data_IF_636411553400
#
_entry.id   IF_636411553400
#
_cell.length_a   1.000
_cell.length_b   1.000
_cell.length_c   1.000
_cell.angle_alpha   90.00
_cell.angle_beta   90.00
_cell.angle_gamma   90.00
#
_symmetry.space_group_name_H-M   'P 1'
#
loop_
_entity.id
_entity.type
_entity.pdbx_description
1 polymer ?
#
# COMPACT_ATOMS: atom_id res chain seq x y z
N UNK A 1 8.57 -12.61 -20.05
CA UNK A 1 8.85 -12.96 -18.26
C UNK A 1 7.29 -12.73 -17.31
N UNK A 2 7.21 -13.46 -16.79
CA UNK A 2 5.56 -13.97 -15.90
C UNK A 2 6.33 -12.23 -15.12
N UNK A 3 4.82 -11.50 -15.35
CA UNK A 3 4.89 -10.55 -13.84
C UNK A 3 4.30 -11.17 -12.64
N UNK A 4 5.15 -10.49 -11.65
CA UNK A 4 4.63 -10.82 -10.34
C UNK A 4 2.83 -10.23 -10.00
N UNK A 5 2.56 -11.54 -9.74
CA UNK A 5 1.26 -11.01 -9.18
C UNK A 5 1.28 -10.41 -7.72
N UNK A 6 0.30 -9.33 -7.65
CA UNK A 6 0.21 -8.54 -6.51
C UNK A 6 -1.33 -8.67 -5.82
N UNK A 7 -1.15 -8.94 -4.66
CA UNK A 7 -2.42 -9.64 -3.53
C UNK A 7 -2.65 -8.12 -2.56
N UNK A 8 -4.02 -7.73 -2.85
CA UNK A 8 -4.93 -6.99 -2.38
C UNK A 8 -6.14 -7.66 -1.49
N UNK A 9 -6.31 -6.98 -0.44
CA UNK A 9 -7.76 -6.77 0.44
C UNK A 9 -8.67 -6.39 -0.89
N UNK A 10 -10.10 -6.38 -0.81
CA UNK A 10 -10.77 -6.11 -1.77
C UNK A 10 -11.03 -4.82 -1.05
N UNK A 11 -11.23 -4.09 0.27
CA UNK A 11 -10.87 -2.45 0.14
C UNK A 11 -10.01 -1.76 -0.43
N UNK A 12 -8.27 -2.80 0.09
CA UNK A 12 -7.42 -2.23 -1.19
C UNK A 12 -7.06 -1.87 -2.70
N UNK A 13 -8.03 -2.84 -2.99
CA UNK A 13 -8.71 -2.93 -4.36
C UNK A 13 -9.63 -1.52 -5.13
N UNK A 14 -10.65 -1.36 -4.24
CA UNK A 14 -11.29 -0.21 -4.32
C UNK A 14 -10.40 0.97 -3.95
N UNK A 15 -9.67 0.84 -3.10
CA UNK A 15 -8.59 2.25 -2.84
C UNK A 15 -8.01 2.66 -3.87
N UNK A 16 -7.25 1.57 -4.80
CA UNK A 16 -6.20 2.12 -5.45
C UNK A 16 -7.26 2.43 -7.18
N UNK A 17 -8.22 1.79 -7.17
CA UNK A 17 -9.49 1.73 -8.39
C UNK A 17 -9.98 3.33 -8.36
N UNK A 18 -10.02 3.81 -6.80
CA UNK A 18 -10.59 4.91 -6.81
C UNK A 18 -9.45 6.03 -7.02
N UNK A 19 -8.41 6.01 -6.44
CA UNK A 19 -6.91 6.47 -6.96
C UNK A 19 -6.67 6.67 -8.31
N UNK A 20 -6.78 6.10 -9.20
CA UNK A 20 -6.79 6.00 -10.56
C UNK A 20 -7.97 6.99 -11.00
N UNK A 21 -8.68 6.53 -11.12
CA UNK A 21 -10.10 7.21 -11.51
C UNK A 21 -9.71 8.85 -10.98
N UNK A 22 -9.54 9.12 -9.72
CA UNK A 22 -9.10 10.14 -9.49
C UNK A 22 -7.93 11.27 -9.91
N UNK A 23 -7.24 10.65 -10.26
CA UNK A 23 -6.14 11.14 -11.40
C UNK A 23 -6.25 11.25 -12.43
N UNK A 24 -6.70 10.06 -13.28
CA UNK A 24 -7.62 10.49 -14.46
C UNK A 24 -8.48 11.51 -14.90
N UNK A 25 -9.32 11.45 -14.19
CA UNK A 25 -10.89 12.28 -14.35
C UNK A 25 -10.81 13.75 -13.70
N UNK A 26 -9.98 14.09 -12.28
CA UNK A 26 -9.60 14.96 -11.62
C UNK A 26 -8.23 16.12 -12.14
N UNK A 27 -7.63 15.01 -11.63
CA UNK A 27 -5.68 15.64 -10.98
C UNK A 27 -5.36 16.13 -12.53
N UNK A 28 -5.74 14.77 -13.39
CA UNK A 28 -4.95 15.37 -14.73
C UNK A 28 -5.86 16.68 -15.64
N UNK A 29 -6.81 16.74 -15.53
CA UNK A 29 -7.25 17.76 -16.03
C UNK A 29 -7.13 19.29 -15.38
N UNK A 30 -6.94 18.93 -13.64
CA UNK A 30 -6.17 20.45 -12.96
C UNK A 30 -4.78 20.80 -13.49
N UNK A 31 -3.83 19.84 -13.59
CA UNK A 31 -2.93 20.10 -14.13
C UNK A 31 -2.74 20.55 -15.18
N UNK A 32 -3.46 20.01 -16.46
CA UNK A 32 -3.40 20.61 -17.83
C UNK A 32 -4.03 21.80 -17.39
N UNK A 33 -4.93 22.31 -16.62
CA UNK A 33 -5.19 24.23 -16.96
C UNK A 33 -4.44 24.80 -16.27
N UNK A 34 -3.64 24.34 -15.25
CA UNK A 34 -2.53 24.83 -14.56
C UNK A 34 -1.13 25.37 -15.41
N UNK A 35 -0.81 24.39 -16.70
CA UNK A 35 -0.03 24.07 -17.91
C UNK A 35 -0.32 25.48 -18.55
N UNK A 36 -1.67 25.17 -19.05
CA UNK A 36 -2.52 26.31 -20.05
C UNK A 36 -2.18 27.72 -19.27
N UNK A 37 -2.49 27.76 -18.10
CA UNK A 37 -2.62 29.24 -17.26
C UNK A 37 -1.37 29.63 -17.54
N UNK A 38 -0.10 28.47 -17.20
CA UNK A 38 1.24 29.46 -16.62
C UNK A 38 1.96 29.53 -18.26
N UNK A 39 1.66 29.02 -19.08
CA UNK A 39 2.12 29.47 -20.84
C UNK A 39 1.47 30.61 -20.76
N UNK A 40 0.25 31.15 -20.54
CA UNK A 40 -0.20 32.73 -20.61
C UNK A 40 0.28 33.51 -20.34
N UNK A 41 0.93 33.65 -18.82
CA UNK A 41 1.87 34.20 -18.29
C UNK A 41 3.11 34.73 -18.87
N UNK A 42 3.50 34.10 -20.13
CA UNK A 42 4.35 34.77 -20.90
C UNK A 42 5.70 33.59 -21.17
N UNK A 43 7.24 33.81 -20.89
CA UNK A 43 8.30 32.96 -20.76
C UNK A 43 7.99 31.82 -19.98
N UNK A 44 8.34 30.82 -20.73
CA UNK A 44 8.38 29.81 -20.46
C UNK A 44 9.65 29.04 -19.91
N UNK A 45 10.73 29.78 -20.18
CA UNK A 45 12.38 29.77 -19.58
C UNK A 45 12.55 30.22 -18.10
N UNK A 46 11.88 31.19 -17.62
CA UNK A 46 11.94 31.70 -16.58
C UNK A 46 11.01 31.60 -15.63
N UNK A 47 10.13 30.83 -15.77
CA UNK A 47 8.89 30.37 -15.46
C UNK A 47 8.37 29.49 -14.40
N UNK A 48 8.41 30.08 -13.60
CA UNK A 48 8.26 29.37 -11.98
C UNK A 48 6.95 28.60 -11.92
N UNK A 49 6.01 29.00 -12.34
CA UNK A 49 4.55 28.39 -12.40
C UNK A 49 4.33 27.35 -13.54
N UNK A 50 5.21 27.56 -14.52
CA UNK A 50 4.99 26.76 -15.43
C UNK A 50 6.25 25.19 -15.08
N UNK A 51 7.53 25.33 -14.63
CA UNK A 51 8.15 24.51 -14.37
C UNK A 51 7.49 23.86 -12.81
N UNK A 52 6.53 24.09 -12.05
CA UNK A 52 6.26 23.67 -11.19
C UNK A 52 4.93 22.73 -11.61
N UNK A 53 4.35 23.43 -12.72
CA UNK A 53 3.30 22.70 -12.85
C UNK A 53 3.45 21.36 -14.14
N UNK A 54 4.75 21.34 -14.80
CA UNK A 54 5.63 20.46 -15.48
C UNK A 54 5.53 19.15 -14.71
N UNK A 55 6.42 19.75 -13.29
CA UNK A 55 6.70 18.95 -12.38
C UNK A 55 5.37 17.87 -11.67
N UNK A 56 4.60 18.79 -11.63
CA UNK A 56 3.47 17.90 -11.19
C UNK A 56 2.75 17.35 -11.74
N UNK A 57 2.61 17.24 -13.34
CA UNK A 57 2.33 16.60 -14.60
C UNK A 57 2.91 15.44 -14.28
N UNK A 58 4.50 15.63 -14.02
CA UNK A 58 5.79 14.32 -14.30
C UNK A 58 5.00 13.39 -13.60
N UNK A 59 4.81 13.98 -12.02
CA UNK A 59 4.26 12.70 -10.85
C UNK A 59 2.93 12.48 -11.19
N UNK A 60 1.83 12.95 -11.45
CA UNK A 60 0.74 12.49 -11.84
C UNK A 60 0.46 11.27 -12.85
N UNK A 61 1.57 11.70 -14.16
CA UNK A 61 1.15 10.72 -15.23
C UNK A 61 1.99 9.45 -14.39
N UNK A 62 3.13 9.69 -13.75
CA UNK A 62 4.07 8.62 -13.58
C UNK A 62 3.29 7.93 -12.11
N UNK A 63 2.42 8.37 -11.65
CA UNK A 63 1.62 7.70 -10.80
C UNK A 63 0.28 6.77 -11.05
N UNK A 64 -0.09 7.24 -12.50
CA UNK A 64 -0.66 6.89 -13.06
C UNK A 64 -0.53 5.50 -14.06
N UNK A 65 0.67 5.51 -14.62
CA UNK A 65 1.38 4.49 -15.14
C UNK A 65 1.83 3.07 -14.07
N UNK A 66 2.24 3.31 -12.87
CA UNK A 66 2.09 2.29 -11.77
C UNK A 66 1.19 1.97 -11.47
N UNK A 67 0.00 2.62 -11.34
CA UNK A 67 -1.52 2.18 -10.94
C UNK A 67 -2.19 1.31 -12.16
N UNK A 68 -1.67 1.56 -13.21
CA UNK A 68 -2.50 1.33 -14.10
C UNK A 68 -1.25 -0.47 -14.51
N UNK A 69 0.08 -0.46 -14.34
CA UNK A 69 0.64 -2.01 -13.62
C UNK A 69 0.11 -2.55 -12.82
N UNK A 70 0.28 -2.34 -11.88
CA UNK A 70 -0.29 -2.59 -10.41
C UNK A 70 -1.78 -3.56 -10.81
N UNK A 71 -2.58 -2.59 -11.19
CA UNK A 71 -4.46 -2.84 -11.56
C UNK A 71 -4.00 -4.32 -12.40
N UNK A 72 -3.33 -4.39 -13.47
CA UNK A 72 -2.94 -5.70 -14.14
C UNK A 72 -2.82 -6.77 -13.78
N UNK A 73 -1.69 -6.59 -12.72
CA UNK A 73 -1.37 -7.58 -11.51
C UNK A 73 -2.10 -7.87 -10.63
N UNK A 74 -3.44 -7.43 -10.01
CA UNK A 74 -3.83 -7.85 -8.91
C UNK A 74 -4.43 -8.97 -8.91
N UNK A 75 -4.44 -9.42 -8.05
CA UNK A 75 -5.05 -10.78 -7.50
C UNK A 75 -5.90 -10.31 -6.05
N UNK A 76 -7.10 -10.83 -6.03
CA UNK A 76 -8.04 -10.36 -5.08
C UNK A 76 -7.92 -11.30 -4.14
N UNK A 77 -7.38 -11.57 -2.54
CA UNK A 77 -7.51 -12.36 -1.78
C UNK A 77 -8.96 -12.27 -1.27
N UNK A 78 -10.14 -13.28 -1.52
CA UNK A 78 -11.68 -13.56 -1.43
C UNK A 78 -11.71 -13.91 0.19
N UNK A 79 -11.22 -15.01 0.54
CA UNK A 79 -11.37 -16.00 1.64
C UNK A 79 -10.40 -15.46 2.59
N UNK A 80 -11.08 -15.29 4.04
CA UNK A 80 -10.11 -15.22 5.21
C UNK A 80 -10.26 -16.79 5.60
N UNK A 81 -9.66 -17.49 6.08
CA UNK A 81 -9.51 -18.52 7.12
C UNK A 81 -9.63 -18.37 8.52
N UNK A 82 -10.40 -18.68 9.19
CA UNK A 82 -10.72 -18.14 10.72
C UNK A 82 -9.69 -18.98 11.27
N UNK A 83 -8.95 -18.38 12.15
CA UNK A 83 -7.86 -18.99 13.12
C UNK A 83 -6.72 -19.06 12.66
N UNK A 84 -6.37 -18.63 10.86
CA UNK A 84 -5.50 -18.69 10.12
C UNK A 84 -5.03 -17.85 9.44
N UNK A 85 -4.06 -17.19 9.78
CA UNK A 85 -3.11 -15.76 9.59
C UNK A 85 -3.08 -15.96 7.81
N UNK A 86 -3.88 -15.32 7.31
CA UNK A 86 -3.66 -15.21 5.65
C UNK A 86 -3.86 -13.58 5.59
N UNK A 87 -3.55 -12.70 4.13
CA UNK A 87 -3.61 -11.74 3.82
C UNK A 87 -5.08 -11.13 4.07
N UNK A 88 -5.28 -10.11 4.63
CA UNK A 88 -6.91 -9.47 5.03
C UNK A 88 -6.89 -9.68 6.69
N UNK A 89 -6.17 -11.17 6.91
CA UNK A 89 -6.48 -11.20 8.70
C UNK A 89 -5.97 -9.99 9.23
N UNK A 90 -6.47 -10.01 10.81
CA UNK A 90 -6.10 -8.81 11.71
C UNK A 90 -5.68 -9.68 13.06
N UNK A 91 -4.54 -10.01 13.55
CA UNK A 91 -3.84 -10.30 14.45
C UNK A 91 -3.77 -9.72 15.32
N UNK A 92 -4.04 -10.59 16.71
CA UNK A 92 -3.76 -9.82 17.86
C UNK A 92 -2.85 -10.60 18.27
N UNK A 93 -1.43 -9.59 19.17
CA UNK A 93 -0.33 -10.52 19.55
C UNK A 93 0.31 -10.03 20.72
N UNK A 94 0.59 -10.88 21.34
CA UNK A 94 1.37 -10.36 22.88
C UNK A 94 3.37 -10.50 22.57
N UNK A 95 3.88 -8.91 22.87
CA UNK A 95 5.10 -8.68 23.07
C UNK A 95 5.35 -7.97 24.42
N UNK A 96 6.08 -8.91 25.13
CA UNK A 96 6.93 -8.35 26.45
C UNK A 96 6.09 -7.21 27.21
N UNK A 97 4.56 -7.97 27.34
CA UNK A 97 3.84 -7.24 28.42
C UNK A 97 2.48 -6.65 27.47
N UNK A 98 2.61 -6.03 26.20
CA UNK A 98 2.25 -5.17 25.77
C UNK A 98 1.61 -5.87 24.26
N UNK A 99 -0.39 -6.02 24.10
CA UNK A 99 -1.04 -6.60 22.87
C UNK A 99 -0.84 -5.39 21.88
N UNK A 100 -0.60 -5.60 20.44
CA UNK A 100 -0.38 -5.04 20.13
C UNK A 100 -1.46 -5.80 18.18
N UNK A 101 -2.12 -5.19 17.54
CA UNK A 101 -2.68 -5.60 16.70
C UNK A 101 -2.62 -5.24 15.45
N UNK A 102 -2.17 -5.66 13.87
CA UNK A 102 -1.80 -5.81 13.03
C UNK A 102 -2.79 -6.38 11.77
N UNK A 103 -2.77 -5.85 10.86
CA UNK A 103 -3.53 -6.24 9.67
C UNK A 103 -2.64 -6.43 8.90
N UNK A 104 -2.73 -7.67 7.99
CA UNK A 104 -1.94 -8.64 6.72
C UNK A 104 -2.54 -7.62 5.53
N UNK A 105 -1.77 -7.47 4.80
CA UNK A 105 -2.40 -6.46 3.77
C UNK A 105 -1.42 -6.65 2.92
N UNK A 106 -1.68 -6.42 1.32
CA UNK A 106 -0.79 -6.80 0.32
C UNK A 106 0.21 -5.38 0.61
N UNK A 107 1.40 -5.79 -0.43
CA UNK A 107 2.55 -5.02 -0.13
C UNK A 107 1.81 -3.24 -0.91
N UNK A 108 1.32 -3.11 -2.00
CA UNK A 108 0.27 -1.89 -2.02
C UNK A 108 -0.06 -1.11 -0.92
N UNK A 109 -0.76 -1.85 -0.02
CA UNK A 109 -1.91 -1.06 1.32
C UNK A 109 -1.00 -0.90 2.71
N UNK A 110 0.31 -1.29 3.01
CA UNK A 110 0.90 -1.38 3.69
C UNK A 110 1.46 0.19 4.51
N UNK A 111 1.03 -0.09 5.50
CA UNK A 111 1.00 1.08 6.17
C UNK A 111 1.49 1.09 8.13
N UNK A 112 2.83 1.05 8.20
CA UNK A 112 3.26 0.13 9.27
C UNK A 112 2.57 1.26 10.53
N UNK A 113 2.54 2.33 10.33
CA UNK A 113 1.70 3.19 11.65
C UNK A 113 0.80 2.90 11.53
N UNK A 114 0.05 2.52 10.87
CA UNK A 114 -1.54 2.14 11.08
C UNK A 114 -1.57 1.05 11.12
N UNK A 115 -0.90 0.19 11.47
CA UNK A 115 -0.93 -1.24 11.92
C UNK A 115 -0.99 -2.44 10.44
N UNK A 116 -1.17 -1.99 9.71
CA UNK A 116 -1.10 -2.50 8.29
C UNK A 116 0.15 -2.96 8.03
N UNK A 117 0.78 -4.03 7.98
CA UNK A 117 1.85 -5.14 7.40
C UNK A 117 1.75 -5.69 6.22
N UNK A 118 2.49 -5.15 5.35
CA UNK A 118 2.56 -6.48 4.23
C UNK A 118 3.04 -7.99 5.03
N UNK A 119 2.31 -8.82 3.79
CA UNK A 119 2.82 -9.96 3.72
C UNK A 119 4.34 -10.23 3.46
N UNK A 120 4.81 -8.83 2.73
CA UNK A 120 6.50 -9.53 2.41
C UNK A 120 7.24 -9.22 3.66
N UNK A 121 6.95 -8.25 4.35
CA UNK A 121 7.79 -7.94 5.61
C UNK A 121 8.14 -9.07 6.38
N UNK A 122 9.21 -8.70 7.60
CA UNK A 122 10.01 -9.96 7.99
C UNK A 122 8.37 -9.99 9.76
N UNK A 123 7.80 -9.21 9.69
CA UNK A 123 6.70 -9.92 10.50
C UNK A 123 5.62 -10.20 10.16
N UNK A 124 5.60 -10.08 8.86
CA UNK A 124 4.47 -10.47 8.07
C UNK A 124 4.91 -12.02 7.46
N UNK A 125 5.68 -12.11 7.05
CA UNK A 125 6.24 -13.11 6.60
C UNK A 125 5.99 -14.30 8.35
N UNK A 126 6.55 -13.78 9.25
CA UNK A 126 6.11 -14.81 9.86
C UNK A 126 5.35 -15.16 10.49
N UNK A 127 4.23 -13.97 10.43
CA UNK A 127 2.99 -14.44 11.06
C UNK A 127 2.31 -15.36 9.93
N UNK A 128 2.61 -15.24 8.81
CA UNK A 128 1.94 -16.04 7.72
C UNK A 128 1.54 -17.12 8.05
N UNK A 129 0.43 -18.11 7.74
CA UNK A 129 0.12 -19.92 7.99
C UNK A 129 -0.23 -19.98 9.60
N UNK A 130 0.42 -18.71 10.41
CA UNK A 130 0.38 -18.89 12.10
C UNK A 130 -1.43 -19.51 12.70
N UNK A 131 -1.43 -19.81 13.51
CA UNK A 131 -2.73 -19.81 14.07
C UNK A 131 -2.64 -19.17 15.43
N UNK A 132 -3.47 -19.36 16.03
CA UNK A 132 -4.01 -18.66 17.69
C UNK A 132 -3.19 -19.55 17.94
N UNK A 133 -2.47 -18.78 19.31
CA UNK A 133 -1.65 -20.06 20.54
C UNK A 133 -0.66 -20.01 19.72
N UNK A 134 -0.09 -19.45 18.72
CA UNK A 134 1.59 -20.17 18.34
C UNK A 134 2.65 -18.72 18.93
N UNK A 135 3.65 -19.27 18.68
CA UNK A 135 4.68 -18.35 19.07
C UNK A 135 5.43 -17.69 18.04
N UNK A 136 5.91 -16.96 16.99
CA UNK A 136 6.90 -16.51 16.20
C UNK A 136 8.07 -15.25 16.77
N UNK A 137 9.11 -15.71 15.99
CA UNK A 137 10.48 -15.18 15.93
C UNK A 137 10.40 -13.97 15.01
N UNK A 138 10.78 -12.88 15.43
CA UNK A 138 11.40 -12.18 14.24
C UNK A 138 12.70 -11.59 14.72
N UNK A 139 13.65 -11.26 14.04
CA UNK A 139 14.93 -10.57 13.84
C UNK A 139 14.49 -8.90 13.59
N UNK A 140 15.00 -8.21 14.40
CA UNK A 140 15.28 -7.04 14.69
C UNK A 140 16.02 -6.58 15.02
N UNK A 141 16.12 -4.68 14.60
CA UNK A 141 17.64 -4.41 15.03
C UNK A 141 17.77 -4.32 16.42
N UNK A 142 16.60 -4.46 17.43
CA UNK A 142 17.23 -4.59 18.50
C UNK A 142 17.39 -5.84 19.07
N UNK A 143 17.05 -6.30 18.10
CA UNK A 143 17.23 -7.97 18.67
C UNK A 143 16.28 -9.47 18.40
N UNK A 144 15.90 -10.42 18.80
CA UNK A 144 14.88 -11.27 18.48
C UNK A 144 13.39 -10.75 19.49
N UNK A 145 12.59 -10.75 18.31
CA UNK A 145 11.43 -10.37 19.07
C UNK A 145 10.40 -11.88 19.03
N UNK A 146 10.00 -12.09 20.03
CA UNK A 146 8.87 -12.86 20.33
C UNK A 146 7.53 -12.71 20.78
N UNK A 147 6.65 -12.90 19.47
CA UNK A 147 5.50 -12.43 19.29
C UNK A 147 4.02 -13.81 19.92
N UNK A 148 3.08 -13.42 20.51
CA UNK A 148 2.66 -14.53 20.81
C UNK A 148 1.44 -14.43 20.33
N UNK A 149 0.54 -14.94 19.50
CA UNK A 149 -0.92 -15.00 18.78
C UNK A 149 -1.89 -15.25 19.76
N UNK A 150 -2.66 -13.89 19.74
CA UNK A 150 -3.88 -14.30 21.02
C UNK A 150 -5.16 -14.54 20.08
N UNK A 151 -5.08 -13.87 18.99
CA UNK A 151 -6.56 -13.82 18.21
C UNK A 151 -6.15 -13.46 16.59
N UNK A 152 -6.46 -14.21 15.88
CA UNK A 152 -6.84 -14.10 14.22
C UNK A 152 -8.48 -14.15 13.66
N UNK A 153 -8.39 -12.52 13.24
CA UNK A 153 -9.84 -12.50 12.60
C UNK A 153 -9.64 -12.28 11.15
#
# INVERSE_FOLDING_TARGET
MAEEKVYLTQEGLKKLKEEYDQLINVRRKEVAEKLRKARELGDITENAAYEAARDEQAFVEGRIAELDDLLKRVEVVEEIEEGKVTIGSTVRVHLDGDVQEFKIVGIPEADPENGKISHDSPLGKALMDRKVGDHVEVDAPVGKLRYHILEVK
#
